data_IF_430905874426
#
_entry.id   IF_430905874426
#
_cell.length_a   1.000
_cell.length_b   1.000
_cell.length_c   1.000
_cell.angle_alpha   90.00
_cell.angle_beta   90.00
_cell.angle_gamma   90.00
#
_symmetry.space_group_name_H-M   'P 1'
#
loop_
_entity.id
_entity.type
_entity.pdbx_description
1 polymer ?
#
# COMPACT_ATOMS: atom_id res chain seq x y z
N UNK A 1 -19.72 22.47 -10.20
CA UNK A 1 -18.34 21.54 -10.47
C UNK A 1 -18.66 20.18 -10.13
N UNK A 2 -18.98 19.36 -11.46
CA UNK A 2 -19.83 17.73 -10.66
C UNK A 2 -18.75 17.13 -10.00
N UNK A 3 -19.02 17.05 -8.74
CA UNK A 3 -18.47 15.87 -7.98
C UNK A 3 -18.17 14.98 -8.82
N UNK A 4 -16.85 14.17 -9.22
CA UNK A 4 -15.92 13.39 -9.73
C UNK A 4 -15.93 12.07 -8.20
N UNK A 5 -17.24 11.82 -8.36
CA UNK A 5 -17.32 10.64 -6.98
C UNK A 5 -16.54 9.39 -8.00
N UNK A 6 -15.70 8.77 -7.85
CA UNK A 6 -14.96 7.71 -8.00
C UNK A 6 -15.98 6.79 -7.91
N UNK A 7 -16.71 6.09 -9.28
CA UNK A 7 -17.91 5.08 -9.03
C UNK A 7 -17.13 3.59 -8.63
N UNK A 8 -16.08 3.66 -7.77
CA UNK A 8 -15.57 2.23 -7.36
C UNK A 8 -16.38 1.83 -5.91
N UNK A 9 -16.26 0.49 -6.88
CA UNK A 9 -17.05 -0.75 -5.70
C UNK A 9 -16.18 -0.66 -4.58
N UNK A 10 -16.97 -0.95 -3.39
CA UNK A 10 -15.53 -0.70 -1.65
C UNK A 10 -15.03 -2.16 -2.00
N UNK A 11 -15.72 -3.21 -2.37
CA UNK A 11 -15.10 -4.31 -2.69
C UNK A 11 -13.86 -4.28 -3.65
N UNK A 12 -13.59 -3.25 -4.68
CA UNK A 12 -12.31 -3.32 -5.24
C UNK A 12 -11.19 -2.42 -4.90
N UNK A 13 -11.66 -1.02 -3.78
CA UNK A 13 -11.01 -0.74 -3.52
C UNK A 13 -10.27 -1.75 -1.85
N UNK A 14 -10.80 -1.95 -1.36
CA UNK A 14 -10.22 -3.46 -0.79
C UNK A 14 -9.44 -4.49 -1.17
N UNK A 15 -9.62 -5.07 -2.71
CA UNK A 15 -8.87 -5.85 -3.50
C UNK A 15 -7.59 -4.75 -3.53
N UNK A 16 -8.08 -3.85 -4.13
CA UNK A 16 -6.87 -3.26 -4.25
C UNK A 16 -5.47 -2.71 -3.72
N UNK A 17 -6.49 -2.69 -2.31
CA UNK A 17 -5.53 -2.33 -1.02
C UNK A 17 -4.80 -4.11 -0.87
N UNK A 18 -5.57 -4.94 -0.78
CA UNK A 18 -4.57 -5.94 -0.36
C UNK A 18 -3.63 -6.65 -1.21
N UNK A 19 -4.01 -6.23 -2.72
CA UNK A 19 -2.86 -6.03 -3.79
C UNK A 19 -1.42 -5.54 -3.27
N UNK A 20 -1.68 -4.21 -2.76
CA UNK A 20 -0.61 -3.46 -2.50
C UNK A 20 0.05 -3.99 -0.99
N UNK A 21 -0.75 -4.33 -0.17
CA UNK A 21 -0.09 -4.97 0.70
C UNK A 21 1.22 -6.28 0.95
N UNK A 22 0.11 -7.17 -0.41
CA UNK A 22 0.96 -8.28 -0.19
C UNK A 22 2.21 -8.04 -1.12
N UNK A 23 1.77 -6.98 -2.12
CA UNK A 23 3.57 -6.32 -2.77
C UNK A 23 4.17 -5.77 -1.96
N UNK A 24 3.82 -4.99 -1.06
CA UNK A 24 4.92 -4.94 0.54
C UNK A 24 5.51 -5.65 1.01
N UNK A 25 5.02 -6.77 1.21
CA UNK A 25 4.94 -7.60 2.22
C UNK A 25 5.98 -8.53 1.27
N UNK A 26 6.25 -8.81 -0.13
CA UNK A 26 6.93 -9.59 -1.07
C UNK A 26 8.21 -9.03 -1.36
N UNK A 27 7.92 -7.43 -1.36
CA UNK A 27 9.39 -6.74 -1.61
C UNK A 27 10.07 -6.41 -0.73
N UNK A 28 9.30 -5.86 0.55
CA UNK A 28 10.25 -5.64 1.80
C UNK A 28 11.04 -7.18 2.43
N UNK A 29 10.60 -8.30 2.13
CA UNK A 29 11.62 -9.58 2.51
C UNK A 29 12.11 -9.84 1.30
N UNK A 30 12.04 -9.08 0.26
CA UNK A 30 13.07 -9.74 -0.75
C UNK A 30 14.39 -9.03 -0.77
N UNK A 31 14.07 -7.56 -0.53
CA UNK A 31 15.20 -6.18 0.22
C UNK A 31 15.60 -6.56 1.09
N UNK A 32 15.23 -7.22 1.98
CA UNK A 32 16.37 -8.12 3.46
C UNK A 32 16.76 -9.41 2.85
N UNK A 33 16.49 -9.89 2.44
CA UNK A 33 17.26 -11.77 2.02
C UNK A 33 18.26 -10.92 1.10
N UNK A 34 18.09 -10.07 0.04
CA UNK A 34 19.34 -9.28 -0.70
C UNK A 34 20.39 -8.25 0.33
N UNK A 35 19.98 -7.64 1.10
CA UNK A 35 20.57 -6.56 2.18
C UNK A 35 21.46 -8.28 3.05
N UNK A 36 20.93 -9.19 3.33
CA UNK A 36 21.41 -10.11 4.02
C UNK A 36 23.16 -10.91 3.44
N UNK A 37 22.48 -11.34 2.28
CA UNK A 37 23.49 -12.31 1.65
C UNK A 37 24.53 -10.87 0.76
N UNK A 38 24.26 -10.18 0.55
CA UNK A 38 25.43 -8.61 0.75
C UNK A 38 26.07 -8.33 1.84
N UNK A 39 25.64 -8.16 2.91
CA UNK A 39 26.40 -8.26 4.32
C UNK A 39 27.62 -9.56 4.33
N UNK A 40 26.79 -11.05 3.62
CA UNK A 40 27.62 -12.13 3.75
C UNK A 40 29.15 -11.78 3.05
N UNK A 41 28.71 -11.41 1.91
CA UNK A 41 29.68 -11.64 0.66
C UNK A 41 30.51 -10.14 0.88
N UNK A 42 30.09 -9.37 1.97
CA UNK A 42 31.16 -8.33 1.76
C UNK A 42 32.17 -8.55 2.80
N UNK A 43 32.44 -9.75 3.86
CA UNK A 43 33.36 -9.82 4.97
C UNK A 43 34.45 -10.62 3.47
N UNK A 44 33.68 -11.38 2.34
CA UNK A 44 35.50 -12.18 1.32
C UNK A 44 35.27 -11.57 -0.21
N UNK A 45 34.36 -9.84 -0.50
CA UNK A 45 34.65 -9.04 -1.55
C UNK A 45 34.98 -8.40 -1.21
N UNK A 46 36.51 -8.43 -1.29
CA UNK A 46 37.16 -6.53 -1.46
C UNK A 46 37.59 -5.63 -2.54
N UNK A 47 38.35 -5.12 -2.69
CA UNK A 47 38.60 -4.15 -3.85
C UNK A 47 37.64 -3.34 -4.62
N UNK A 48 38.37 -2.69 -5.43
CA UNK A 48 37.66 -1.40 -5.69
C UNK A 48 36.61 -1.74 -6.33
N UNK A 49 36.17 -3.10 -6.85
CA UNK A 49 35.09 -3.57 -7.75
C UNK A 49 33.94 -3.60 -6.58
N UNK A 50 34.43 -4.01 -5.65
CA UNK A 50 33.53 -3.93 -4.10
C UNK A 50 33.09 -2.78 -3.42
N UNK A 51 33.85 -1.67 -3.32
CA UNK A 51 33.31 -0.68 -3.12
C UNK A 51 32.83 -0.19 -4.43
N UNK A 52 32.77 -0.01 -5.37
CA UNK A 52 31.92 0.72 -6.49
C UNK A 52 30.37 -0.29 -6.61
N UNK A 53 30.38 -1.53 -6.28
CA UNK A 53 28.98 -2.24 -6.12
C UNK A 53 28.05 -1.67 -4.67
N UNK A 54 29.06 -2.07 -3.85
CA UNK A 54 28.01 -1.42 -2.39
C UNK A 54 27.81 -0.04 -2.70
N UNK A 55 28.33 0.66 -3.17
CA UNK A 55 27.92 2.56 -3.02
C UNK A 55 27.08 2.10 -4.09
N UNK A 56 26.54 1.74 -4.58
CA UNK A 56 25.44 1.49 -5.78
C UNK A 56 24.67 0.96 -5.35
N UNK A 57 24.56 -0.45 -4.59
CA UNK A 57 23.55 -0.82 -3.71
C UNK A 57 23.13 0.01 -2.60
N UNK A 58 23.86 1.04 -1.80
CA UNK A 58 23.34 1.92 -0.95
C UNK A 58 22.15 2.70 -1.74
N UNK A 59 22.40 3.16 -2.79
CA UNK A 59 21.56 4.08 -3.62
C UNK A 59 20.18 3.08 -4.03
N UNK A 60 20.56 2.03 -4.22
CA UNK A 60 19.14 1.32 -4.71
C UNK A 60 18.82 0.71 -3.17
N UNK A 61 19.34 0.35 -2.44
CA UNK A 61 18.55 -0.08 -1.39
C UNK A 61 17.54 1.24 -0.81
N UNK A 62 18.18 2.62 -0.54
CA UNK A 62 17.67 4.01 -0.22
C UNK A 62 15.94 3.83 -1.14
N UNK A 63 16.06 3.66 -2.58
CA UNK A 63 14.95 4.53 -3.48
C UNK A 63 14.35 2.62 -3.04
N UNK A 64 14.45 1.96 -3.22
CA UNK A 64 13.62 0.84 -2.45
C UNK A 64 12.91 0.96 -1.26
N UNK A 65 13.16 1.43 -0.27
CA UNK A 65 12.84 1.28 0.79
C UNK A 65 12.08 3.06 0.73
N UNK A 66 12.12 3.65 0.27
CA UNK A 66 10.92 4.62 -0.15
C UNK A 66 9.99 4.20 -1.30
N UNK A 67 10.07 3.78 -2.05
CA UNK A 67 9.37 3.23 -2.97
C UNK A 67 8.32 2.46 -2.10
N UNK A 68 8.93 1.43 -0.97
CA UNK A 68 8.11 0.10 -0.38
C UNK A 68 7.32 1.32 0.92
N UNK A 69 7.72 2.39 0.97
CA UNK A 69 6.80 3.38 1.95
C UNK A 69 5.68 3.63 1.29
N UNK A 70 5.55 4.36 0.04
CA UNK A 70 4.86 4.41 -1.00
C UNK A 70 3.66 3.45 -1.24
N UNK A 71 4.25 2.45 -1.71
CA UNK A 71 3.26 1.25 -1.53
C UNK A 71 2.33 0.79 -0.39
N UNK A 72 3.21 1.14 0.59
CA UNK A 72 2.30 1.22 2.13
C UNK A 72 1.49 2.41 2.60
N UNK A 73 2.34 2.99 1.77
CA UNK A 73 0.78 3.98 2.15
C UNK A 73 -0.34 4.33 1.30
N UNK A 74 -0.13 3.75 0.39
CA UNK A 74 -1.11 3.69 -1.23
C UNK A 74 -2.24 2.61 -0.38
N UNK A 75 -1.63 1.37 0.13
CA UNK A 75 -2.35 0.40 0.53
C UNK A 75 -3.43 1.03 1.54
N UNK A 76 -2.71 1.36 2.51
CA UNK A 76 -3.51 2.13 3.70
C UNK A 76 -4.47 3.51 3.09
N UNK A 77 -4.14 3.98 2.35
CA UNK A 77 -5.32 5.33 1.85
C UNK A 77 -6.18 4.95 0.92
N UNK A 78 -6.05 3.26 0.63
CA UNK A 78 -7.15 2.43 -0.26
C UNK A 78 -8.27 1.92 0.89
N UNK A 79 -7.55 1.31 1.68
CA UNK A 79 -8.23 0.57 3.15
C UNK A 79 -9.03 1.95 3.44
N UNK A 80 -8.40 3.43 3.84
CA UNK A 80 -9.33 3.62 5.02
C UNK A 80 -10.19 4.55 4.23
N UNK A 81 -10.21 4.49 2.50
CA UNK A 81 -11.25 5.30 1.77
C UNK A 81 -12.19 3.89 1.43
N UNK A 82 -12.34 3.07 1.53
CA UNK A 82 -12.57 1.84 1.37
C UNK A 82 -13.89 1.51 2.15
N UNK A 83 -13.43 1.84 4.34
CA UNK A 83 -13.92 2.20 4.90
C UNK A 83 -15.02 3.17 4.98
N UNK A 84 -14.54 4.63 4.47
CA UNK A 84 -15.32 5.52 4.54
C UNK A 84 -16.43 5.39 3.64
N UNK A 85 -16.56 4.91 2.46
CA UNK A 85 -17.70 4.05 1.16
C UNK A 85 -18.15 3.63 2.05
N UNK A 86 -17.83 2.38 2.35
CA UNK A 86 -18.77 1.37 3.66
C UNK A 86 -19.51 2.38 4.81
N UNK A 87 -19.31 3.14 5.67
CA UNK A 87 -19.77 3.98 5.93
C UNK A 87 -20.38 4.45 6.02
N UNK A 88 -20.37 5.49 4.61
CA UNK A 88 -21.30 6.17 4.05
C UNK A 88 -22.50 5.52 3.76
N UNK A 89 -22.06 4.44 3.01
CA UNK A 89 -23.42 3.46 2.44
C UNK A 89 -24.59 2.99 3.63
N UNK A 90 -23.67 2.72 4.77
CA UNK A 90 -24.52 2.60 6.02
C UNK A 90 -25.50 3.49 6.71
N UNK A 91 -25.19 5.00 6.77
CA UNK A 91 -25.26 5.34 6.98
C UNK A 91 -26.71 6.25 6.18
N UNK A 92 -26.45 6.61 4.68
CA UNK A 92 -27.70 6.27 4.40
C UNK A 92 -28.04 5.43 3.86
N UNK A 93 -28.30 4.43 3.62
CA UNK A 93 -29.35 3.00 4.26
C UNK A 93 -30.10 3.13 5.59
N UNK A 94 -29.96 3.62 6.12
CA UNK A 94 -30.35 3.65 7.31
C UNK A 94 -31.24 5.10 7.38
N UNK A 95 -30.35 5.62 7.04
CA UNK A 95 -31.52 7.46 6.77
C UNK A 95 -32.68 7.25 5.75
N UNK A 96 -32.67 5.81 4.33
CA UNK A 96 -33.98 5.92 3.69
C UNK A 96 -34.77 5.15 4.78
N UNK A 97 -34.24 4.02 4.98
CA UNK A 97 -35.13 3.69 5.94
C UNK A 97 -36.18 4.42 7.00
N UNK A 98 -35.40 5.26 7.88
CA UNK A 98 -35.94 6.00 8.72
C UNK A 98 -37.35 6.64 7.97
N UNK A 99 -36.91 7.64 6.98
CA UNK A 99 -37.81 8.47 6.40
C UNK A 99 -38.77 7.69 5.49
N UNK A 100 -38.44 6.34 5.21
CA UNK A 100 -39.35 5.28 4.73
C UNK A 100 -40.78 5.06 5.31
N UNK A 101 -40.36 5.01 6.94
CA UNK A 101 -41.37 4.73 8.34
C UNK A 101 -41.80 5.53 8.61
N UNK A 102 -41.21 6.90 8.48
CA UNK A 102 -42.07 8.14 8.38
C UNK A 102 -43.18 8.46 7.89
N UNK A 103 -43.18 7.94 6.38
CA UNK A 103 -44.22 8.29 5.65
C UNK A 103 -44.76 7.10 5.67
N UNK A 104 -45.06 6.15 6.20
CA UNK A 104 -46.05 5.12 6.40
C UNK A 104 -47.09 5.85 7.42
N UNK A 105 -46.39 6.35 8.39
CA UNK A 105 -47.32 7.00 9.95
C UNK A 105 -48.33 8.29 9.28
#
# INVERSE_FOLDING_TARGET
MADEQVRVAPAELVRAAATASDSYESLSKRLQMLQSKLEELKNSWTGVAASSFLDVWAEIESDSRDMLRDVKHIANSLDATADTYVSQEEVTAKNIQTSSLNLRD
#
